data_IF_114113066964
#
_entry.id   IF_114113066964
#
_cell.length_a   1.000
_cell.length_b   1.000
_cell.length_c   1.000
_cell.angle_alpha   90.00
_cell.angle_beta   90.00
_cell.angle_gamma   90.00
#
_symmetry.space_group_name_H-M   'P 1'
#
loop_
_entity.id
_entity.type
_entity.pdbx_description
1 polymer ?
2 non-polymer ?
3 non-polymer ?
4 non-polymer ?
5 non-polymer ?
6 water ?
#
# COMPACT_ATOMS: atom_id res chain seq x y z
N UNK A 6 -3.96 -18.45 -5.15
CA UNK A 6 -3.51 -18.40 -6.57
C UNK A 6 -4.24 -17.24 -7.29
N UNK A 7 -3.47 -16.25 -7.76
CA UNK A 7 -3.97 -15.07 -8.50
C UNK A 7 -4.52 -15.50 -9.85
N UNK A 8 -5.36 -14.69 -10.46
CA UNK A 8 -5.90 -15.02 -11.81
C UNK A 8 -4.79 -14.85 -12.84
N UNK A 9 -3.95 -13.82 -12.69
CA UNK A 9 -2.91 -13.46 -13.69
C UNK A 9 -1.53 -13.62 -13.06
N UNK A 10 -0.56 -14.04 -13.86
CA UNK A 10 0.81 -14.37 -13.34
C UNK A 10 1.70 -13.12 -13.38
N UNK A 11 1.33 -12.10 -14.16
CA UNK A 11 2.14 -10.86 -14.32
C UNK A 11 1.29 -9.78 -15.00
N UNK A 12 1.84 -8.57 -15.07
CA UNK A 12 1.06 -7.43 -15.56
C UNK A 12 0.72 -7.65 -17.04
N UNK A 13 1.67 -8.14 -17.85
CA UNK A 13 1.41 -8.33 -19.31
C UNK A 13 0.16 -9.21 -19.46
N UNK A 14 0.00 -10.25 -18.62
CA UNK A 14 -1.17 -11.14 -18.76
C UNK A 14 -2.46 -10.38 -18.40
N UNK A 15 -2.45 -9.65 -17.28
CA UNK A 15 -3.63 -8.87 -16.84
C UNK A 15 -3.98 -7.91 -17.98
N UNK A 16 -3.02 -7.20 -18.55
CA UNK A 16 -3.27 -6.17 -19.62
C UNK A 16 -3.87 -6.82 -20.87
N UNK A 17 -3.49 -8.05 -21.16
CA UNK A 17 -3.99 -8.74 -22.38
C UNK A 17 -5.40 -9.28 -22.18
N UNK A 18 -5.86 -9.45 -20.95
CA UNK A 18 -7.13 -10.11 -20.58
C UNK A 18 -8.20 -9.10 -20.11
N UNK A 19 -7.80 -7.92 -19.65
CA UNK A 19 -8.75 -6.99 -19.01
C UNK A 19 -8.93 -5.74 -19.87
N UNK A 20 -10.15 -5.19 -19.88
CA UNK A 20 -10.42 -3.89 -20.54
C UNK A 20 -9.62 -2.82 -19.79
N UNK A 21 -8.88 -1.93 -20.49
CA UNK A 21 -8.07 -0.89 -19.82
C UNK A 21 -8.87 0.10 -18.97
N UNK A 22 -10.18 0.19 -19.20
CA UNK A 22 -11.08 1.04 -18.38
C UNK A 22 -11.29 0.41 -16.99
N UNK A 23 -10.96 -0.89 -16.78
CA UNK A 23 -11.29 -1.60 -15.52
C UNK A 23 -10.13 -1.55 -14.52
N UNK A 24 -9.00 -0.93 -14.85
CA UNK A 24 -7.92 -0.66 -13.87
C UNK A 24 -7.25 0.65 -14.26
N UNK A 25 -6.45 1.17 -13.34
CA UNK A 25 -5.72 2.42 -13.57
C UNK A 25 -4.40 2.42 -12.85
N UNK A 26 -3.33 2.79 -13.55
CA UNK A 26 -2.00 3.07 -12.97
C UNK A 26 -1.88 4.56 -12.74
N UNK A 27 -1.54 4.93 -11.52
CA UNK A 27 -1.44 6.36 -11.16
C UNK A 27 -0.09 6.63 -10.51
N UNK A 28 0.64 7.68 -10.93
CA UNK A 28 1.99 7.98 -10.39
C UNK A 28 2.05 9.44 -9.96
N UNK A 29 2.88 9.69 -8.96
CA UNK A 29 3.26 11.08 -8.60
C UNK A 29 4.74 10.98 -8.27
N UNK A 30 5.58 11.68 -9.02
CA UNK A 30 7.06 11.66 -8.85
C UNK A 30 7.46 13.04 -8.35
N UNK A 31 8.00 13.11 -7.13
CA UNK A 31 8.46 14.38 -6.48
C UNK A 31 9.98 14.39 -6.27
N UNK A 32 10.69 13.29 -6.47
CA UNK A 32 12.13 13.23 -6.13
C UNK A 32 12.38 12.92 -4.65
N UNK A 33 11.32 12.75 -3.84
CA UNK A 33 11.40 12.30 -2.44
C UNK A 33 12.17 10.99 -2.39
N UNK A 34 13.06 10.77 -1.39
CA UNK A 34 13.70 9.46 -1.28
C UNK A 34 12.67 8.34 -1.14
N UNK A 35 11.59 8.62 -0.42
CA UNK A 35 10.58 7.58 -0.04
C UNK A 35 9.53 7.47 -1.15
N UNK A 36 9.16 6.24 -1.53
CA UNK A 36 8.04 5.97 -2.46
C UNK A 36 6.91 5.34 -1.64
N UNK A 37 5.70 5.86 -1.76
CA UNK A 37 4.49 5.16 -1.26
C UNK A 37 3.91 4.29 -2.37
N UNK A 38 3.81 2.98 -2.16
CA UNK A 38 3.46 1.98 -3.18
C UNK A 38 2.14 1.34 -2.77
N UNK A 39 1.15 1.31 -3.65
CA UNK A 39 -0.13 0.65 -3.36
C UNK A 39 -0.51 -0.11 -4.63
N UNK A 40 -0.18 -1.40 -4.69
CA UNK A 40 -0.35 -2.17 -5.96
C UNK A 40 -1.70 -2.88 -5.96
N UNK A 41 -2.44 -2.78 -4.87
CA UNK A 41 -3.75 -3.42 -4.70
C UNK A 41 -4.81 -2.36 -4.40
N UNK A 42 -4.79 -1.26 -5.13
CA UNK A 42 -5.71 -0.14 -4.88
C UNK A 42 -7.11 -0.38 -5.47
N UNK A 43 -7.91 0.66 -5.40
CA UNK A 43 -9.29 0.61 -5.90
C UNK A 43 -10.07 -0.44 -5.13
N UNK A 44 -10.87 -1.24 -5.83
CA UNK A 44 -11.70 -2.30 -5.25
C UNK A 44 -10.93 -3.55 -4.85
N UNK A 45 -9.62 -3.62 -5.08
CA UNK A 45 -8.82 -4.85 -4.80
C UNK A 45 -8.68 -4.94 -3.29
N UNK A 46 -8.06 -3.94 -2.65
CA UNK A 46 -7.94 -3.85 -1.17
C UNK A 46 -8.42 -2.44 -0.80
N UNK A 47 -9.74 -2.33 -0.60
CA UNK A 47 -10.43 -1.06 -0.40
C UNK A 47 -9.80 -0.20 0.68
N UNK A 48 -9.52 1.06 0.34
CA UNK A 48 -8.99 2.06 1.26
C UNK A 48 -7.51 2.28 1.03
N UNK A 49 -6.82 1.36 0.36
CA UNK A 49 -5.39 1.57 0.10
C UNK A 49 -5.19 2.75 -0.87
N UNK A 50 -6.08 2.92 -1.86
CA UNK A 50 -6.02 4.09 -2.80
C UNK A 50 -6.08 5.39 -1.98
N UNK A 51 -7.01 5.50 -1.04
CA UNK A 51 -7.22 6.75 -0.26
C UNK A 51 -6.04 7.04 0.65
N UNK A 52 -5.49 6.04 1.34
CA UNK A 52 -4.31 6.28 2.20
C UNK A 52 -3.17 6.70 1.27
N UNK A 53 -2.95 6.02 0.14
CA UNK A 53 -1.85 6.36 -0.78
C UNK A 53 -2.02 7.82 -1.25
N UNK A 54 -3.21 8.16 -1.73
CA UNK A 54 -3.46 9.53 -2.30
C UNK A 54 -3.20 10.61 -1.25
N UNK A 55 -3.58 10.42 0.01
CA UNK A 55 -3.33 11.42 1.08
C UNK A 55 -1.82 11.55 1.34
N UNK A 56 -1.09 10.44 1.42
CA UNK A 56 0.38 10.52 1.64
C UNK A 56 1.10 11.11 0.44
N UNK A 57 0.53 10.99 -0.76
CA UNK A 57 1.13 11.57 -1.99
C UNK A 57 1.17 13.10 -1.92
N UNK A 58 0.46 13.73 -0.99
CA UNK A 58 0.59 15.19 -0.77
C UNK A 58 2.02 15.56 -0.36
N UNK A 59 2.84 14.64 0.16
CA UNK A 59 4.23 14.93 0.59
C UNK A 59 5.22 13.97 -0.06
N UNK A 60 4.77 12.84 -0.60
CA UNK A 60 5.67 11.75 -1.05
C UNK A 60 5.28 11.32 -2.45
N UNK A 61 6.30 10.86 -3.15
CA UNK A 61 6.15 10.19 -4.46
C UNK A 61 5.20 9.00 -4.23
N UNK A 62 4.42 8.64 -5.24
CA UNK A 62 3.37 7.62 -5.08
C UNK A 62 3.28 6.75 -6.34
N UNK A 63 3.17 5.44 -6.17
CA UNK A 63 2.75 4.54 -7.25
C UNK A 63 1.45 3.86 -6.82
N UNK A 64 0.42 3.90 -7.65
CA UNK A 64 -0.90 3.30 -7.34
C UNK A 64 -1.40 2.49 -8.53
N UNK A 65 -1.74 1.24 -8.29
CA UNK A 65 -2.44 0.36 -9.25
C UNK A 65 -3.83 0.12 -8.68
N UNK A 66 -4.91 0.53 -9.34
CA UNK A 66 -6.27 0.43 -8.75
C UNK A 66 -7.17 -0.46 -9.59
N UNK A 67 -7.97 -1.31 -8.94
CA UNK A 67 -9.03 -2.05 -9.65
C UNK A 67 -10.31 -1.21 -9.68
N UNK A 68 -10.85 -0.97 -10.87
CA UNK A 68 -11.93 0.04 -11.03
C UNK A 68 -13.22 -0.65 -11.47
N UNK A 69 -13.32 -1.96 -11.31
CA UNK A 69 -14.56 -2.71 -11.66
C UNK A 69 -15.64 -2.40 -10.60
N UNK A 70 -16.94 -2.44 -10.98
CA UNK A 70 -18.05 -2.33 -10.00
C UNK A 70 -18.03 -3.55 -9.09
N UNK A 71 -17.62 -4.72 -9.63
CA UNK A 71 -17.39 -5.95 -8.86
C UNK A 71 -16.35 -6.87 -9.53
N UNK A 72 -15.78 -7.79 -8.76
CA UNK A 72 -14.85 -8.79 -9.27
C UNK A 72 -13.42 -8.25 -9.37
N UNK A 73 -13.07 -7.23 -8.59
CA UNK A 73 -11.70 -6.62 -8.62
C UNK A 73 -10.68 -7.65 -8.09
N UNK A 74 -11.14 -8.66 -7.35
CA UNK A 74 -10.23 -9.73 -6.84
C UNK A 74 -9.43 -10.33 -8.00
N UNK A 75 -9.95 -10.35 -9.23
CA UNK A 75 -9.24 -10.93 -10.39
C UNK A 75 -8.03 -10.07 -10.77
N UNK A 76 -7.99 -8.83 -10.28
CA UNK A 76 -6.93 -7.90 -10.67
C UNK A 76 -5.79 -7.95 -9.65
N UNK A 77 -5.94 -8.72 -8.57
CA UNK A 77 -4.88 -8.86 -7.55
C UNK A 77 -3.71 -9.61 -8.12
N UNK A 78 -2.54 -9.00 -8.11
CA UNK A 78 -1.26 -9.72 -8.41
C UNK A 78 -0.38 -9.57 -7.18
N UNK A 79 0.08 -10.69 -6.62
CA UNK A 79 0.90 -10.73 -5.40
C UNK A 79 2.19 -9.95 -5.66
N UNK A 80 2.74 -9.34 -4.62
CA UNK A 80 3.91 -8.43 -4.72
C UNK A 80 5.11 -9.07 -5.45
N UNK A 81 5.34 -10.36 -5.24
CA UNK A 81 6.49 -11.06 -5.86
C UNK A 81 6.29 -11.29 -7.36
N UNK A 82 5.07 -11.11 -7.90
CA UNK A 82 4.77 -11.21 -9.35
C UNK A 82 4.49 -9.86 -9.98
N UNK A 83 4.41 -8.81 -9.18
CA UNK A 83 3.91 -7.51 -9.70
C UNK A 83 5.03 -6.76 -10.42
N UNK A 84 4.89 -6.61 -11.74
CA UNK A 84 6.00 -6.17 -12.63
C UNK A 84 5.47 -5.14 -13.60
N UNK A 85 4.41 -4.43 -13.25
CA UNK A 85 3.89 -3.37 -14.16
C UNK A 85 5.04 -2.43 -14.45
N UNK A 86 5.30 -2.07 -15.73
CA UNK A 86 6.50 -1.28 -16.04
C UNK A 86 6.71 0.04 -15.28
N UNK A 87 5.64 0.82 -15.06
CA UNK A 87 5.73 2.12 -14.36
C UNK A 87 6.05 1.89 -12.88
N UNK A 88 5.70 0.72 -12.32
CA UNK A 88 6.04 0.36 -10.92
C UNK A 88 7.53 0.00 -10.87
N UNK A 89 8.01 -0.74 -11.86
CA UNK A 89 9.44 -1.13 -11.88
C UNK A 89 10.28 0.14 -11.98
N UNK A 90 9.85 1.07 -12.81
CA UNK A 90 10.59 2.33 -12.98
C UNK A 90 10.63 3.10 -11.67
N UNK A 91 9.45 3.32 -11.09
CA UNK A 91 9.26 4.13 -9.86
C UNK A 91 10.14 3.53 -8.76
N UNK A 92 9.91 2.26 -8.40
CA UNK A 92 10.63 1.59 -7.27
C UNK A 92 12.15 1.75 -7.48
N UNK A 93 12.64 1.48 -8.70
CA UNK A 93 14.09 1.60 -8.99
C UNK A 93 14.60 3.03 -8.78
N UNK A 94 13.73 4.00 -8.98
CA UNK A 94 14.10 5.45 -8.89
C UNK A 94 14.10 5.96 -7.45
N UNK A 95 13.70 5.16 -6.46
CA UNK A 95 13.56 5.63 -5.07
C UNK A 95 14.51 4.88 -4.13
N UNK A 96 14.89 5.54 -3.05
CA UNK A 96 15.81 4.97 -2.04
C UNK A 96 15.06 3.94 -1.19
N UNK A 97 13.84 4.28 -0.78
CA UNK A 97 13.05 3.48 0.21
C UNK A 97 11.61 3.35 -0.26
N UNK A 98 10.90 2.30 0.19
CA UNK A 98 9.49 2.05 -0.24
C UNK A 98 8.67 1.72 1.00
N UNK A 99 7.52 2.38 1.14
CA UNK A 99 6.42 2.00 2.08
C UNK A 99 5.32 1.44 1.20
N UNK A 100 5.02 0.14 1.32
CA UNK A 100 3.90 -0.51 0.57
C UNK A 100 2.67 -0.53 1.47
N UNK A 101 1.49 -0.44 0.84
CA UNK A 101 0.18 -0.45 1.52
C UNK A 101 -0.66 -1.62 1.04
N UNK A 102 -1.14 -2.42 1.97
CA UNK A 102 -1.96 -3.59 1.65
C UNK A 102 -3.15 -3.66 2.58
N UNK A 103 -4.15 -4.42 2.12
CA UNK A 103 -5.29 -4.82 2.95
C UNK A 103 -5.36 -6.33 3.03
N UNK A 104 -5.69 -6.85 4.20
CA UNK A 104 -6.02 -8.28 4.33
C UNK A 104 -7.36 -8.43 5.05
N UNK A 105 -7.94 -9.61 4.92
CA UNK A 105 -9.31 -9.91 5.42
C UNK A 105 -9.29 -10.19 6.93
N UNK A 106 -9.99 -9.37 7.71
CA UNK A 106 -10.10 -9.52 9.18
C UNK A 106 -11.00 -8.42 9.72
N UNK A 107 -12.00 -8.80 10.50
CA UNK A 107 -13.00 -7.88 11.09
C UNK A 107 -12.38 -7.02 12.19
N UNK A 108 -11.53 -7.57 13.03
CA UNK A 108 -10.88 -6.77 14.08
C UNK A 108 -10.02 -5.68 13.43
N UNK A 109 -9.87 -4.55 14.11
CA UNK A 109 -8.93 -3.50 13.73
C UNK A 109 -7.50 -3.98 14.07
N UNK A 110 -6.69 -4.14 13.04
CA UNK A 110 -5.27 -4.52 13.18
C UNK A 110 -4.47 -3.91 12.03
N UNK A 111 -3.24 -3.51 12.33
CA UNK A 111 -2.21 -3.13 11.32
C UNK A 111 -1.01 -4.06 11.56
N UNK A 112 -0.63 -4.80 10.53
CA UNK A 112 0.59 -5.64 10.65
C UNK A 112 1.69 -4.92 9.88
N UNK A 113 2.84 -4.75 10.52
CA UNK A 113 3.95 -3.99 9.89
C UNK A 113 5.08 -4.97 9.67
N UNK A 114 5.52 -5.08 8.44
CA UNK A 114 6.70 -5.91 8.13
C UNK A 114 7.64 -5.15 7.24
N UNK A 115 8.35 -5.92 6.41
CA UNK A 115 9.31 -5.41 5.41
C UNK A 115 10.73 -5.67 5.80
N UNK A 116 11.66 -5.29 4.93
CA UNK A 116 13.10 -5.56 5.10
C UNK A 116 13.78 -4.53 6.00
N UNK A 117 13.18 -3.36 6.19
CA UNK A 117 13.75 -2.29 7.03
C UNK A 117 13.31 -2.55 8.48
N UNK A 118 14.05 -3.41 9.17
CA UNK A 118 13.64 -3.91 10.51
C UNK A 118 13.60 -2.77 11.50
N UNK A 119 14.61 -1.90 11.48
CA UNK A 119 14.69 -0.76 12.44
C UNK A 119 13.49 0.18 12.23
N UNK A 120 13.19 0.58 11.00
CA UNK A 120 12.12 1.58 10.77
C UNK A 120 10.75 0.92 10.97
N UNK A 121 10.57 -0.35 10.61
CA UNK A 121 9.31 -1.08 10.84
C UNK A 121 9.02 -1.11 12.35
N UNK A 122 10.00 -1.47 13.18
CA UNK A 122 9.83 -1.47 14.66
C UNK A 122 9.48 -0.04 15.14
N UNK A 123 10.19 0.98 14.67
CA UNK A 123 9.94 2.39 15.09
C UNK A 123 8.48 2.73 14.73
N UNK A 124 8.04 2.40 13.51
CA UNK A 124 6.64 2.68 13.05
C UNK A 124 5.63 2.02 13.97
N UNK A 125 5.83 0.74 14.28
CA UNK A 125 4.91 0.03 15.22
C UNK A 125 4.91 0.76 16.57
N UNK A 126 6.03 1.20 17.13
CA UNK A 126 6.02 1.90 18.44
C UNK A 126 5.20 3.18 18.32
N UNK A 127 5.46 3.96 17.27
CA UNK A 127 4.76 5.27 17.09
C UNK A 127 3.25 5.02 16.92
N UNK A 128 2.86 3.99 16.16
CA UNK A 128 1.42 3.71 15.99
C UNK A 128 0.82 3.31 17.34
N UNK A 129 1.46 2.39 18.07
CA UNK A 129 0.97 1.95 19.40
C UNK A 129 0.87 3.16 20.34
N UNK A 130 1.88 4.01 20.43
CA UNK A 130 1.90 5.22 21.31
C UNK A 130 0.72 6.14 20.94
N UNK A 131 0.42 6.22 19.65
CA UNK A 131 -0.63 7.08 19.09
C UNK A 131 -2.00 6.43 19.22
N UNK A 132 -2.08 5.18 19.70
CA UNK A 132 -3.33 4.48 20.00
C UNK A 132 -3.87 3.66 18.84
N UNK A 133 -3.03 3.31 17.86
CA UNK A 133 -3.42 2.42 16.75
C UNK A 133 -2.90 1.00 17.02
N UNK A 134 -3.64 -0.02 16.53
CA UNK A 134 -3.39 -1.44 16.80
C UNK A 134 -2.44 -2.17 15.85
N UNK A 135 -1.19 -1.79 15.97
CA UNK A 135 -0.08 -2.22 15.11
C UNK A 135 0.70 -3.33 15.83
N UNK A 136 1.10 -4.34 15.07
CA UNK A 136 2.08 -5.36 15.51
C UNK A 136 3.21 -5.42 14.50
N UNK A 137 4.41 -5.65 15.01
CA UNK A 137 5.59 -5.89 14.14
C UNK A 137 5.60 -7.35 13.73
N UNK A 138 5.66 -7.61 12.42
CA UNK A 138 5.90 -8.99 11.90
C UNK A 138 7.42 -9.27 11.80
N UNK A 139 7.85 -10.46 12.15
CA UNK A 139 9.28 -10.83 12.07
C UNK A 139 9.50 -11.71 10.82
N UNK A 140 10.76 -12.04 10.55
CA UNK A 140 11.19 -12.40 9.19
C UNK A 140 10.52 -13.69 8.71
N UNK A 141 10.05 -14.56 9.60
CA UNK A 141 9.47 -15.87 9.25
C UNK A 141 7.94 -15.82 9.20
N UNK A 142 7.35 -14.68 9.55
CA UNK A 142 5.90 -14.41 9.42
C UNK A 142 5.48 -14.41 7.95
N UNK A 143 4.29 -14.94 7.59
CA UNK A 143 3.86 -14.97 6.19
C UNK A 143 3.68 -13.62 5.50
N UNK A 144 3.35 -12.57 6.23
CA UNK A 144 3.10 -11.22 5.64
C UNK A 144 4.38 -10.36 5.71
N UNK A 145 5.56 -10.97 5.98
CA UNK A 145 6.84 -10.27 6.24
C UNK A 145 7.23 -9.38 5.05
N UNK A 146 6.97 -9.79 3.79
CA UNK A 146 7.34 -9.03 2.59
C UNK A 146 8.83 -8.76 2.42
N UNK A 147 9.63 -9.79 2.59
CA UNK A 147 11.11 -9.68 2.59
C UNK A 147 11.71 -10.31 1.32
N UNK A 148 10.90 -10.82 0.40
CA UNK A 148 11.44 -11.45 -0.83
C UNK A 148 12.11 -10.41 -1.70
N UNK A 149 13.31 -10.72 -2.26
CA UNK A 149 13.90 -9.85 -3.27
C UNK A 149 13.00 -9.69 -4.50
N UNK A 150 12.11 -10.65 -4.75
CA UNK A 150 11.16 -10.58 -5.88
C UNK A 150 9.99 -9.65 -5.54
N UNK A 151 9.80 -9.29 -4.28
CA UNK A 151 8.74 -8.34 -3.85
C UNK A 151 8.97 -6.98 -4.52
N UNK A 152 8.02 -6.47 -5.33
CA UNK A 152 8.11 -5.13 -5.97
C UNK A 152 8.59 -4.08 -4.95
N UNK A 153 8.14 -4.10 -3.69
CA UNK A 153 8.50 -3.04 -2.72
C UNK A 153 10.01 -3.02 -2.42
N UNK A 154 10.72 -4.11 -2.68
CA UNK A 154 12.14 -4.27 -2.34
C UNK A 154 13.03 -3.94 -3.54
N UNK A 155 12.48 -3.63 -4.73
CA UNK A 155 13.28 -3.31 -5.95
C UNK A 155 13.67 -1.82 -6.01
N UNK A 156 14.19 -1.27 -4.91
CA UNK A 156 14.58 0.15 -4.73
C UNK A 156 16.10 0.26 -4.81
N UNK A 157 16.61 1.45 -4.60
CA UNK A 157 18.08 1.67 -4.60
C UNK A 157 18.70 0.98 -3.37
N UNK A 158 17.99 0.82 -2.25
CA UNK A 158 18.56 0.21 -1.03
C UNK A 158 18.09 -1.23 -0.76
N UNK A 159 16.90 -1.59 -1.25
CA UNK A 159 16.19 -2.82 -0.87
C UNK A 159 15.49 -2.74 0.49
N UNK A 160 15.45 -1.56 1.13
CA UNK A 160 14.80 -1.35 2.45
C UNK A 160 13.33 -0.91 2.28
N UNK A 161 12.41 -1.72 2.80
CA UNK A 161 10.95 -1.51 2.70
C UNK A 161 10.31 -1.54 4.09
N UNK A 162 9.19 -0.85 4.20
CA UNK A 162 8.16 -1.11 5.24
C UNK A 162 6.88 -1.58 4.55
N UNK A 163 6.35 -2.72 4.98
CA UNK A 163 5.10 -3.37 4.46
C UNK A 163 4.01 -3.11 5.51
N UNK A 164 2.93 -2.40 5.15
CA UNK A 164 1.83 -2.03 6.08
C UNK A 164 0.59 -2.80 5.61
N UNK A 165 0.17 -3.79 6.40
CA UNK A 165 -0.97 -4.66 6.06
C UNK A 165 -2.13 -4.25 6.99
N UNK A 166 -3.21 -3.72 6.44
CA UNK A 166 -4.31 -3.20 7.27
C UNK A 166 -5.53 -4.10 7.15
N UNK A 167 -6.10 -4.52 8.30
CA UNK A 167 -7.29 -5.41 8.30
C UNK A 167 -8.46 -4.65 7.67
N UNK A 168 -9.43 -5.40 7.17
CA UNK A 168 -10.75 -4.87 6.75
C UNK A 168 -11.32 -3.93 7.83
N UNK A 169 -11.35 -4.36 9.09
CA UNK A 169 -11.91 -3.55 10.18
C UNK A 169 -11.21 -2.23 10.35
N UNK A 170 -9.87 -2.20 10.29
CA UNK A 170 -9.16 -0.93 10.41
C UNK A 170 -9.53 -0.06 9.19
N UNK A 171 -9.52 -0.61 7.98
CA UNK A 171 -9.76 0.21 6.76
C UNK A 171 -11.18 0.77 6.78
N UNK A 172 -12.15 -0.06 7.11
CA UNK A 172 -13.57 0.40 7.21
C UNK A 172 -13.75 1.48 8.27
N UNK A 173 -12.87 1.57 9.25
CA UNK A 173 -12.96 2.57 10.35
C UNK A 173 -12.65 3.99 9.87
N UNK A 174 -12.08 4.18 8.67
CA UNK A 174 -11.49 5.48 8.26
C UNK A 174 -12.46 6.24 7.33
N UNK A 175 -13.55 5.60 6.94
CA UNK A 175 -14.46 6.15 5.87
C UNK A 175 -15.92 6.15 6.33
N UNK A 176 -16.65 7.25 6.06
CA UNK A 176 -18.12 7.27 6.21
C UNK A 176 -18.81 6.20 5.41
N UNK A 177 -18.43 6.04 4.13
CA UNK A 177 -19.02 5.08 3.16
C UNK A 177 -17.86 4.32 2.50
N UNK A 178 -17.87 3.01 2.62
CA UNK A 178 -16.74 2.14 2.25
C UNK A 178 -17.05 1.55 0.88
N UNK A 179 -16.97 2.40 -0.13
CA UNK A 179 -17.24 2.04 -1.54
C UNK A 179 -16.19 2.70 -2.41
N UNK A 180 -15.99 2.14 -3.62
CA UNK A 180 -15.07 2.74 -4.63
C UNK A 180 -15.47 4.20 -4.86
N UNK A 181 -16.77 4.45 -4.97
CA UNK A 181 -17.31 5.79 -5.32
C UNK A 181 -17.06 6.77 -4.17
N UNK A 182 -17.29 6.36 -2.92
CA UNK A 182 -17.49 7.33 -1.81
C UNK A 182 -16.36 7.35 -0.76
N UNK A 183 -15.40 6.41 -0.73
CA UNK A 183 -14.33 6.54 0.30
C UNK A 183 -13.65 7.90 0.22
N UNK A 184 -13.30 8.36 -0.97
CA UNK A 184 -12.42 9.53 -1.16
C UNK A 184 -13.14 10.81 -0.75
N UNK A 185 -14.46 10.76 -0.58
CA UNK A 185 -15.24 11.97 -0.18
C UNK A 185 -15.92 11.75 1.19
N UNK A 186 -15.56 10.73 1.95
CA UNK A 186 -16.14 10.48 3.30
C UNK A 186 -15.02 10.12 4.30
N UNK A 187 -13.78 10.56 4.07
CA UNK A 187 -12.64 10.31 4.97
C UNK A 187 -13.01 10.99 6.28
N UNK A 188 -12.84 10.31 7.40
CA UNK A 188 -13.29 10.82 8.72
C UNK A 188 -12.09 11.29 9.55
N UNK A 189 -12.36 11.74 10.80
CA UNK A 189 -11.31 12.28 11.70
C UNK A 189 -10.22 11.19 11.91
N UNK A 190 -10.64 9.92 12.02
CA UNK A 190 -9.73 8.74 12.26
C UNK A 190 -8.82 8.51 11.03
N UNK A 191 -9.28 8.84 9.82
CA UNK A 191 -8.46 8.77 8.58
C UNK A 191 -7.32 9.77 8.70
N UNK A 192 -7.58 11.03 9.12
CA UNK A 192 -6.56 12.11 9.13
C UNK A 192 -5.61 11.90 10.31
N UNK A 193 -6.14 11.36 11.41
CA UNK A 193 -5.33 11.05 12.61
C UNK A 193 -4.29 10.00 12.20
N UNK A 194 -4.71 8.96 11.49
CA UNK A 194 -3.85 7.85 11.01
C UNK A 194 -2.82 8.43 10.03
N UNK A 195 -3.28 9.17 9.01
CA UNK A 195 -2.32 9.71 8.00
C UNK A 195 -1.37 10.73 8.65
N UNK A 196 -1.79 11.48 9.68
CA UNK A 196 -0.92 12.43 10.43
C UNK A 196 0.23 11.69 11.13
N UNK A 197 -0.07 10.59 11.82
CA UNK A 197 0.95 9.69 12.44
C UNK A 197 1.93 9.23 11.34
N UNK A 198 1.41 8.86 10.16
CA UNK A 198 2.28 8.42 9.06
C UNK A 198 3.15 9.59 8.57
N UNK A 199 2.59 10.79 8.38
CA UNK A 199 3.38 11.95 7.89
C UNK A 199 4.47 12.27 8.94
N UNK A 200 4.09 12.21 10.21
CA UNK A 200 5.00 12.49 11.35
C UNK A 200 6.15 11.49 11.30
N UNK A 201 5.83 10.21 11.15
CA UNK A 201 6.81 9.12 11.08
C UNK A 201 7.71 9.31 9.86
N UNK A 202 7.16 9.60 8.67
CA UNK A 202 7.96 9.61 7.43
C UNK A 202 8.92 10.79 7.43
N UNK A 203 8.46 11.95 7.90
CA UNK A 203 9.32 13.16 7.95
C UNK A 203 10.51 12.87 8.89
N UNK A 204 10.24 12.28 10.06
CA UNK A 204 11.26 11.99 11.11
C UNK A 204 12.19 10.85 10.68
N UNK A 205 11.65 9.73 10.19
CA UNK A 205 12.41 8.47 10.03
C UNK A 205 13.32 8.49 8.79
N UNK A 206 13.01 9.28 7.77
CA UNK A 206 13.79 9.34 6.52
C UNK A 206 14.42 10.75 6.36
N UNK A 207 15.70 10.90 6.69
CA UNK A 207 16.53 12.12 6.46
C UNK A 207 17.83 11.74 5.75
#
# INVERSE_FOLDING_TARGET
SSIYAEDVYQNFEELKNNEDPSDYGVVTKETGSPVLVLAIHGGGIEGGTSEVARELSKEYSMYLFEGLKSAGNSVLHITSTHFDEPRALKMTGNHEYVISLHGYAEEDQQIEVGGTDRVRAADLVEKLQHAGFPAVLLNMDHPHAGVSPNNIANKSKTGLSIQIEMSTGFRKSLFGIFSLKSRAVTQNERFYEFTEVMFRFLKNSYLEHHHHHH
#
